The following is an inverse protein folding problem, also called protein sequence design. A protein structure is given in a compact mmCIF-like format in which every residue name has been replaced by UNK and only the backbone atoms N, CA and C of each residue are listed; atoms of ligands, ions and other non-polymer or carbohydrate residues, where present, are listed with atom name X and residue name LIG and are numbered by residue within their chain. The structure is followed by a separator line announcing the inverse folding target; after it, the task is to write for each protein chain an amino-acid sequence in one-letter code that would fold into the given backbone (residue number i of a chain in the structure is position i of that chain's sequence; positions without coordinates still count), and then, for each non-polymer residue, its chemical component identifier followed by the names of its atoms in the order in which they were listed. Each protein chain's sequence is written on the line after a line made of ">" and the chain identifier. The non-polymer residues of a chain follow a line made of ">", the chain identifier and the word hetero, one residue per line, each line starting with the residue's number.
data_IF_962291620370
#
_entry.id   IF_962291620370
#
_cell.length_a   1.000
_cell.length_b   1.000
_cell.length_c   1.000
_cell.angle_alpha   90.00
_cell.angle_beta   90.00
_cell.angle_gamma   90.00
#
_symmetry.space_group_name_H-M   'P 1'
#
loop_
_entity.id
_entity.type
_entity.pdbx_description
1 polymer ?
#
# COMPACT_ATOMS: atom_id res chain seq x y z
N UNK A 1 22.87 -6.77 13.85
CA UNK A 1 23.10 -6.43 12.57
C UNK A 1 24.03 -5.26 12.23
N UNK A 2 24.94 -5.61 11.14
CA UNK A 2 25.94 -4.63 10.72
C UNK A 2 25.38 -3.45 9.46
N UNK A 3 26.08 -2.15 10.06
CA UNK A 3 25.48 -1.57 9.31
C UNK A 3 26.75 -1.04 8.02
N UNK A 4 25.80 -0.43 6.92
CA UNK A 4 27.06 0.08 5.92
C UNK A 4 28.25 0.74 5.65
N UNK A 5 28.27 1.26 7.04
CA UNK A 5 29.34 2.36 7.53
C UNK A 5 29.38 2.65 9.09
N UNK A 6 30.47 3.01 9.23
CA UNK A 6 29.93 3.42 10.66
C UNK A 6 30.04 4.82 11.30
N UNK A 7 29.11 5.08 11.97
CA UNK A 7 28.65 6.18 12.60
C UNK A 7 28.79 7.70 12.18
N UNK A 8 30.07 8.04 12.26
CA UNK A 8 30.91 9.12 11.31
C UNK A 8 30.40 8.94 9.95
N UNK A 9 30.74 8.05 9.54
CA UNK A 9 30.15 8.11 7.52
C UNK A 9 29.13 8.30 7.64
N UNK A 10 28.07 7.25 8.27
CA UNK A 10 26.67 7.21 7.84
C UNK A 10 26.11 8.85 7.80
N UNK A 11 26.26 9.40 8.45
CA UNK A 11 25.95 11.43 8.83
C UNK A 11 25.94 11.88 7.40
N UNK A 12 27.28 11.29 6.85
CA UNK A 12 27.20 12.26 5.78
C UNK A 12 26.44 11.08 4.05
N UNK A 13 26.30 10.04 4.36
CA UNK A 13 25.30 9.53 3.66
C UNK A 13 24.06 9.75 2.94
N UNK A 14 24.36 9.91 1.36
CA UNK A 14 23.21 10.53 0.43
C UNK A 14 21.54 10.33 0.93
N UNK A 15 20.51 10.90 1.92
CA UNK A 15 19.53 10.56 2.01
C UNK A 15 18.62 9.68 1.16
N UNK A 16 18.89 11.19 -0.05
CA UNK A 16 17.98 10.46 -1.12
C UNK A 16 18.41 8.96 -1.53
N UNK A 17 19.12 8.77 -1.53
CA UNK A 17 19.43 7.03 -1.59
C UNK A 17 19.25 6.13 -0.66
N UNK A 18 19.10 6.26 0.46
CA UNK A 18 18.30 5.89 1.63
C UNK A 18 16.99 5.55 1.75
N UNK A 19 16.42 6.62 1.41
CA UNK A 19 14.88 6.95 1.28
C UNK A 19 14.75 6.20 -0.15
N UNK A 20 14.97 6.05 -1.38
CA UNK A 20 14.57 5.00 -2.55
C UNK A 20 14.68 3.56 -2.07
N UNK A 21 16.41 3.33 -1.40
CA UNK A 21 16.15 2.17 -1.42
C UNK A 21 15.50 1.38 -0.70
N UNK A 22 15.04 1.58 0.68
CA UNK A 22 13.93 1.25 1.81
C UNK A 22 12.62 1.18 0.95
N UNK A 23 12.36 2.53 0.36
CA UNK A 23 11.16 2.45 -0.48
C UNK A 23 11.07 1.42 -1.32
N UNK A 24 11.89 1.11 -2.12
CA UNK A 24 12.37 0.10 -3.63
C UNK A 24 11.84 -1.22 -2.87
N UNK A 25 13.09 -1.66 -1.54
CA UNK A 25 12.92 -3.23 -1.06
C UNK A 25 11.64 -3.22 -0.29
N UNK A 26 11.02 -2.31 0.73
CA UNK A 26 9.66 -2.58 1.10
C UNK A 26 8.56 -2.57 0.36
N UNK A 27 8.69 -1.61 -0.31
CA UNK A 27 7.49 -1.63 -1.26
C UNK A 27 7.38 -3.20 -2.05
N UNK A 28 8.50 -3.64 -2.79
CA UNK A 28 8.65 -5.10 -3.04
C UNK A 28 8.50 -6.14 -2.18
N UNK A 29 8.48 -6.26 -1.12
CA UNK A 29 8.56 -6.74 0.42
C UNK A 29 7.69 -6.97 0.17
N UNK A 30 6.33 -6.14 0.16
CA UNK A 30 4.89 -5.94 0.33
C UNK A 30 4.06 -6.87 -0.45
N UNK A 31 4.41 -6.39 -1.70
CA UNK A 31 3.81 -6.47 -3.20
C UNK A 31 4.52 -8.14 -3.34
N UNK A 32 5.29 -8.35 -3.01
CA UNK A 32 5.84 -9.92 -3.44
C UNK A 32 4.55 -10.74 -2.34
N UNK A 33 4.78 -10.67 -1.11
CA UNK A 33 3.82 -11.42 -0.24
C UNK A 33 2.30 -11.37 -0.43
N UNK A 34 1.33 -9.89 -0.57
CA UNK A 34 0.62 -10.00 -1.67
C UNK A 34 -0.10 -11.00 -2.59
N UNK A 35 1.42 -10.97 -3.59
CA UNK A 35 1.05 -11.58 -4.94
C UNK A 35 1.41 -13.06 -4.72
N UNK A 36 2.36 -14.12 -3.52
CA UNK A 36 1.46 -14.74 -2.77
C UNK A 36 0.63 -15.63 -2.43
N UNK A 37 -0.20 -14.88 -2.06
CA UNK A 37 -1.35 -15.14 -1.69
C UNK A 37 -2.81 -14.87 -2.65
N UNK A 38 -2.42 -14.56 -4.27
CA UNK A 38 -2.79 -14.73 -5.64
C UNK A 38 -3.49 -13.07 -5.65
N UNK A 39 -3.10 -11.78 -4.70
CA UNK A 39 -3.67 -10.52 -5.08
C UNK A 39 -2.82 -9.52 -5.57
N UNK A 40 -2.71 -8.72 -5.99
CA UNK A 40 -2.31 -7.69 -6.55
C UNK A 40 -2.27 -6.21 -5.38
N UNK A 41 -1.86 -5.38 -5.19
CA UNK A 41 -1.80 -4.02 -4.17
C UNK A 41 -3.01 -3.32 -4.88
N UNK A 42 -3.03 -2.99 -6.25
CA UNK A 42 -4.30 -2.59 -6.75
C UNK A 42 -5.68 -3.32 -6.34
N UNK A 43 -5.39 -4.85 -6.66
CA UNK A 43 -6.84 -5.18 -6.40
C UNK A 43 -7.01 -5.35 -5.14
N UNK A 44 -6.54 -5.71 -3.88
CA UNK A 44 -6.50 -4.80 -2.55
C UNK A 44 -7.36 -3.78 -2.37
N UNK A 45 -6.55 -2.84 -3.03
CA UNK A 45 -7.05 -1.30 -2.89
C UNK A 45 -8.35 -1.38 -3.49
N UNK A 46 -8.92 -2.06 -4.68
CA UNK A 46 -10.54 -1.92 -5.46
C UNK A 46 -11.02 -2.90 -4.08
N UNK A 47 -10.87 -3.97 -3.85
CA UNK A 47 -11.46 -4.66 -3.04
C UNK A 47 -11.72 -3.88 -1.11
N UNK A 48 -10.93 -3.06 -1.03
CA UNK A 48 -10.63 -2.49 0.69
C UNK A 48 -11.78 -1.54 -0.07
N UNK A 49 -11.96 -0.47 -1.09
CA UNK A 49 -12.74 0.67 -1.06
C UNK A 49 -14.20 -0.09 -0.95
N UNK A 50 -14.73 -1.03 -2.10
CA UNK A 50 -15.51 -1.57 -2.14
C UNK A 50 -16.54 -2.09 -0.88
N UNK A 51 -15.16 -3.16 -0.21
CA UNK A 51 -16.07 -3.38 1.29
C UNK A 51 -16.37 -2.48 2.40
N UNK A 52 -15.57 -0.91 1.99
CA UNK A 52 -15.68 -0.02 3.30
C UNK A 52 -16.81 1.12 2.54
N UNK A 53 -17.29 1.08 1.35
CA UNK A 53 -18.76 1.44 1.16
C UNK A 53 -19.82 0.72 1.21
N UNK A 54 -20.85 1.44 1.78
CA UNK A 54 -21.94 1.22 2.17
C UNK A 54 -23.21 0.76 0.77
N UNK A 55 -22.79 1.14 -0.14
CA UNK A 55 -23.93 0.55 -1.03
C UNK A 55 -22.90 0.07 -2.65
N UNK A 56 -22.00 -0.58 -1.85
CA UNK A 56 -20.80 -1.07 -2.98
C UNK A 56 -20.21 0.55 -3.75
N UNK A 57 -19.45 0.27 -5.14
CA UNK A 57 -18.91 1.24 -5.56
C UNK A 57 -19.36 1.13 -7.25
N UNK A 58 -19.49 2.08 -7.74
CA UNK A 58 -19.04 2.32 -9.61
C UNK A 58 -17.73 2.44 -9.87
N UNK A 59 -17.42 1.34 -10.56
CA UNK A 59 -16.44 1.36 -11.78
C UNK A 59 -15.46 2.70 -11.65
N UNK A 60 -16.13 3.46 -12.16
CA UNK A 60 -15.57 5.23 -12.28
C UNK A 60 -15.52 5.91 -10.48
N UNK A 61 -15.92 5.42 -9.43
CA UNK A 61 -16.23 6.03 -8.46
C UNK A 61 -14.81 5.44 -7.94
N UNK A 62 -14.68 3.70 -8.00
CA UNK A 62 -12.92 3.17 -7.42
C UNK A 62 -11.90 3.81 -7.97
N UNK A 63 -12.28 3.95 -9.81
CA UNK A 63 -10.91 4.39 -10.88
C UNK A 63 -10.73 6.07 -10.02
N UNK A 64 -11.61 6.82 -10.11
CA UNK A 64 -11.22 7.96 -9.49
C UNK A 64 -10.97 8.32 -8.28
N UNK A 65 -11.06 7.57 -7.11
CA UNK A 65 -10.58 7.66 -5.76
C UNK A 65 -9.03 7.16 -5.65
N UNK A 66 -8.70 6.71 -6.67
CA UNK A 66 -7.52 6.23 -6.73
C UNK A 66 -6.61 6.79 -7.63
N UNK A 67 -7.03 7.43 -8.60
CA UNK A 67 -6.46 8.92 -9.60
C UNK A 67 -4.48 9.12 -8.92
N UNK A 68 -4.97 9.71 -7.79
CA UNK A 68 -3.58 10.43 -7.22
C UNK A 68 -2.32 9.54 -7.02
N UNK A 69 -2.89 8.17 -6.88
CA UNK A 69 -1.81 7.19 -6.85
C UNK A 69 -1.56 6.98 -8.28
N UNK A 70 -0.16 7.65 -8.20
CA UNK A 70 1.23 7.86 -9.74
C UNK A 70 0.87 5.97 -10.19
N UNK A 71 0.58 5.57 -11.30
CA UNK A 71 0.83 3.92 -11.96
C UNK A 71 -0.47 3.11 -11.70
N UNK A 72 -1.76 3.87 -10.94
CA UNK A 72 -2.62 2.94 -11.04
C UNK A 72 -4.12 3.66 -11.32
N UNK A 73 -4.57 4.61 -11.79
CA UNK A 73 -5.73 5.44 -11.76
C UNK A 73 -5.95 4.28 -12.67
N UNK A 74 -5.35 4.94 -14.26
CA UNK A 74 -6.26 4.17 -15.86
C UNK A 74 -5.63 2.83 -15.74
N UNK A 75 -4.50 2.29 -14.81
CA UNK A 75 -4.59 0.69 -14.79
C UNK A 75 -5.37 -0.41 -14.00
N UNK A 76 -6.31 0.53 -13.32
CA UNK A 76 -7.26 -0.35 -12.25
C UNK A 76 -8.52 -1.12 -13.03
N UNK A 77 -8.77 -0.21 -14.26
CA UNK A 77 -9.55 -1.58 -14.86
C UNK A 77 -9.97 -2.74 -14.87
N UNK A 78 -8.47 -3.24 -15.82
CA UNK A 78 -8.11 -4.91 -15.55
C UNK A 78 -8.04 -5.20 -15.00
N UNK A 79 -7.94 -4.94 -13.53
CA UNK A 79 -7.68 -5.17 -11.86
C UNK A 79 -9.13 -5.60 -11.67
N UNK A 80 -9.74 -4.31 -11.82
CA UNK A 80 -11.35 -5.09 -11.59
C UNK A 80 -12.08 -5.44 -12.52
N UNK A 81 -11.79 -5.91 -13.73
CA UNK A 81 -12.66 -6.95 -14.57
C UNK A 81 -11.67 -8.31 -14.29
N UNK A 82 -10.58 -8.48 -13.66
CA UNK A 82 -9.83 -10.20 -13.34
C UNK A 82 -10.56 -10.14 -11.81
N UNK A 83 -11.14 -9.18 -11.01
CA UNK A 83 -11.68 -9.14 -10.04
C UNK A 83 -13.24 -9.56 -9.73
N UNK A 84 -13.91 -9.40 -10.81
CA UNK A 84 -15.06 -9.63 -11.52
C UNK A 84 -15.40 -11.40 -12.03
N UNK A 85 -14.29 -11.70 -12.81
CA UNK A 85 -14.03 -12.98 -13.27
C UNK A 85 -13.63 -14.02 -12.26
N UNK A 86 -12.73 -13.87 -11.38
CA UNK A 86 -12.66 -14.41 -10.36
C UNK A 86 -13.81 -14.55 -9.15
N UNK A 87 -14.80 -13.75 -9.62
CA UNK A 87 -16.12 -13.62 -8.76
C UNK A 87 -15.96 -13.39 -7.05
N UNK A 88 -14.91 -12.46 -7.39
CA UNK A 88 -14.23 -11.48 -5.73
C UNK A 88 -15.47 -10.12 -5.59
N UNK A 89 -15.68 -9.85 -6.70
CA UNK A 89 -16.46 -8.61 -6.99
C UNK A 89 -17.79 -9.10 -8.07
N UNK A 90 -19.12 -8.48 -7.97
CA UNK A 90 -20.10 -8.51 -8.72
C UNK A 90 -20.70 -7.54 -8.68
N UNK A 91 -21.36 -7.37 -9.68
CA UNK A 91 -22.36 -6.25 -10.07
C UNK A 91 -23.54 -6.90 -9.63
N UNK A 92 -24.30 -5.43 -9.08
CA UNK A 92 -25.65 -5.84 -8.34
C UNK A 92 -26.51 -5.22 -9.89
N UNK A 93 -28.00 -5.27 -9.38
CA UNK A 93 -29.11 -4.82 -10.56
C UNK A 93 -28.97 -3.40 -10.94
N UNK A 94 -28.44 -2.53 -10.26
CA UNK A 94 -27.70 -1.02 -10.10
C UNK A 94 -26.69 -0.55 -10.99
N UNK A 95 -25.82 -1.37 -11.39
CA UNK A 95 -24.35 -1.74 -12.39
C UNK A 95 -23.21 -1.21 -10.81
N UNK A 96 -23.79 -1.19 -9.47
CA UNK A 96 -22.18 -1.12 -8.65
C UNK A 96 -21.59 -2.32 -8.30
N UNK A 97 -20.79 -2.28 -8.16
CA UNK A 97 -19.89 -3.27 -8.09
C UNK A 97 -20.25 -3.59 -6.08
N UNK A 98 -19.89 -4.74 -5.90
CA UNK A 98 -20.68 -5.52 -4.52
C UNK A 98 -19.71 -6.52 -4.20
N UNK A 99 -18.68 -6.52 -2.65
CA UNK A 99 -17.91 -7.48 -2.21
C UNK A 99 -18.62 -9.04 -2.37
N UNK A 100 -18.21 -9.94 -3.41
CA UNK A 100 -18.85 -11.66 -2.34
C UNK A 100 -18.02 -12.04 -1.10
N UNK A 101 -18.02 -12.73 -0.63
CA UNK A 101 -17.60 -13.80 0.44
C UNK A 101 -16.56 -13.87 0.46
N UNK A 102 -16.15 -14.33 -0.57
CA UNK A 102 -14.63 -14.86 -1.22
C UNK A 102 -13.90 -13.61 -1.27
N UNK A 103 -14.46 -12.51 -1.83
CA UNK A 103 -13.92 -11.40 -1.63
C UNK A 103 -13.62 -10.72 -0.60
N UNK A 104 -14.23 -11.06 0.42
CA UNK A 104 -14.31 -10.59 1.98
C UNK A 104 -13.52 -11.53 2.65
N UNK A 105 -12.63 -13.25 2.19
CA UNK A 105 -12.06 -13.26 2.53
C UNK A 105 -10.98 -13.52 2.27
N UNK A 106 -10.49 -12.90 1.25
CA UNK A 106 -9.34 -12.64 0.30
C UNK A 106 -8.93 -11.40 0.91
N UNK A 107 -9.73 -10.24 1.09
CA UNK A 107 -9.00 -9.42 1.07
C UNK A 107 -9.26 -9.09 3.05
N UNK A 108 -9.35 -10.07 3.66
CA UNK A 108 -9.14 -10.42 5.10
C UNK A 108 -7.35 -11.01 5.26
N UNK A 109 -7.35 -12.07 4.11
CA UNK A 109 -6.28 -12.49 4.59
C UNK A 109 -5.06 -11.57 3.79
N UNK A 110 -5.32 -10.73 2.81
CA UNK A 110 -4.52 -9.46 2.61
C UNK A 110 -4.18 -8.23 3.56
N UNK A 111 -5.09 -7.64 4.29
CA UNK A 111 -5.10 -7.55 5.55
C UNK A 111 -3.98 -7.99 6.50
N UNK A 112 -4.26 -9.42 7.06
CA UNK A 112 -3.51 -10.29 8.53
C UNK A 112 -1.92 -9.93 7.45
N UNK A 113 -1.59 -10.60 6.23
CA UNK A 113 -0.52 -10.03 5.08
C UNK A 113 0.06 -9.30 5.60
N UNK A 114 -0.46 -7.82 5.32
CA UNK A 114 -0.18 -6.54 5.24
C UNK A 114 0.34 -5.96 7.00
N UNK A 115 -0.20 -6.73 7.52
CA UNK A 115 -0.21 -6.36 9.62
C UNK A 115 1.14 -7.26 9.55
N UNK A 116 1.28 -8.30 9.14
CA UNK A 116 2.32 -9.46 9.51
C UNK A 116 3.58 -8.97 8.37
N UNK A 117 3.50 -8.33 7.45
CA UNK A 117 4.42 -7.52 6.84
C UNK A 117 4.87 -6.68 7.56
N UNK A 118 4.03 -5.28 8.17
CA UNK A 118 4.84 -4.39 9.26
C UNK A 118 5.10 -4.87 10.28
N UNK A 119 5.12 -5.77 10.84
CA UNK A 119 5.26 -6.52 12.26
C UNK A 119 6.73 -6.56 12.02
N UNK A 120 7.03 -7.33 10.50
CA UNK A 120 8.07 -8.24 10.59
C UNK A 120 9.43 -7.14 10.21
N UNK A 121 8.94 -6.15 9.32
CA UNK A 121 9.55 -4.61 9.13
C UNK A 121 10.15 -3.78 10.03
N UNK A 122 9.35 -4.01 11.09
CA UNK A 122 9.68 -3.31 12.44
C UNK A 122 10.30 -3.97 13.49
N UNK A 123 10.66 -5.35 13.59
CA UNK A 123 11.40 -6.06 13.92
C UNK A 123 12.96 -5.79 14.67
N UNK A 124 12.82 -5.42 15.93
CA UNK A 124 14.37 -4.65 16.30
C UNK A 124 13.97 -3.18 16.54
N UNK A 125 13.52 -2.90 16.16
CA UNK A 125 13.05 -1.19 15.88
C UNK A 125 12.09 -0.59 16.82
N UNK A 126 12.78 0.17 17.61
CA UNK A 126 12.07 0.98 19.03
C UNK A 126 10.94 1.39 18.39
N UNK A 127 10.06 1.77 19.30
CA UNK A 127 9.08 3.19 18.61
C UNK A 127 9.26 4.01 18.65
N UNK A 128 10.72 4.99 19.64
CA UNK A 128 11.05 5.75 19.67
C UNK A 128 12.06 5.97 18.72
N UNK A 129 12.82 4.75 18.02
CA UNK A 129 13.95 5.27 16.94
C UNK A 129 12.78 5.43 15.40
N UNK A 130 11.51 4.97 15.18
CA UNK A 130 10.89 5.07 14.41
C UNK A 130 9.99 6.15 14.38
N UNK A 131 10.15 6.89 15.33
CA UNK A 131 9.07 8.11 15.82
C UNK A 131 10.22 9.22 15.33
N UNK A 132 11.27 9.11 15.75
CA UNK A 132 12.32 10.17 15.08
C UNK A 132 12.64 9.92 13.61
N UNK A 133 12.94 8.57 13.21
CA UNK A 133 12.89 8.48 11.67
C UNK A 133 11.82 9.48 11.33
N UNK A 134 10.68 8.75 11.27
CA UNK A 134 9.32 9.80 10.53
C UNK A 134 9.79 11.39 10.58
N UNK A 135 10.05 12.03 12.24
CA UNK A 135 10.04 13.17 11.89
C UNK A 135 10.79 14.13 11.56
N UNK A 136 12.01 13.01 11.13
CA UNK A 136 13.20 13.73 10.17
C UNK A 136 12.65 13.78 8.87
N UNK A 137 12.00 12.78 8.55
CA UNK A 137 11.58 12.26 7.56
C UNK A 137 10.96 13.93 6.92
N UNK A 138 9.47 13.63 7.35
CA UNK A 138 8.92 15.00 7.58
C UNK A 138 9.39 16.18 7.69
N UNK A 139 10.27 16.52 8.37
CA UNK A 139 11.14 17.86 8.33
C UNK A 139 11.86 18.06 7.13
N UNK A 140 12.39 16.88 6.37
CA UNK A 140 12.69 16.93 5.20
C UNK A 140 12.23 16.95 4.38
N UNK A 141 10.84 16.69 4.06
CA UNK A 141 10.01 16.68 3.08
C UNK A 141 9.76 18.56 3.37
N UNK A 142 9.30 18.60 4.51
CA UNK A 142 8.23 20.11 4.68
C UNK A 142 9.54 21.08 4.30
N UNK A 143 11.10 21.19 4.50
CA UNK A 143 12.04 21.94 4.00
C UNK A 143 12.16 21.83 2.46
N UNK A 144 12.07 20.57 1.32
CA UNK A 144 12.09 20.46 0.69
C UNK A 144 10.84 21.03 0.05
N UNK A 145 9.64 21.69 0.32
CA UNK A 145 8.58 22.22 -0.26
C UNK A 145 7.52 20.85 -0.27
N UNK A 146 7.74 19.53 0.51
CA UNK A 146 6.63 18.80 0.45
C UNK A 146 5.65 18.62 0.67
N UNK A 147 4.73 17.75 0.47
CA UNK A 147 3.45 17.67 1.03
C UNK A 147 3.24 16.52 2.63
N UNK A 148 3.01 16.78 3.81
CA UNK A 148 2.98 16.15 4.70
C UNK A 148 1.73 15.44 4.82
N UNK A 149 0.78 15.97 4.38
CA UNK A 149 -0.87 15.33 4.84
C UNK A 149 -1.32 14.48 4.39
N UNK A 150 -0.67 13.63 3.26
CA UNK A 150 -1.19 11.78 2.72
C UNK A 150 -0.05 10.86 3.54
N UNK A 151 -0.69 11.08 5.14
CA UNK A 151 0.34 9.88 5.72
C UNK A 151 -0.52 8.81 6.15
#
# INVERSE_FOLDING_TARGET
>A
MEYSHNDEELVNQPIGYWTWAANKTLTAYVRGRLAAIGITQPQWWVLHHVLFSKAGATRHEVISAHQAHLDVGAGLAPDIDLLEERKLLVLDGTGRLQITEEGRALHRRAGETQRASRTQVHTGIPDQEYLITLKVLQRMLHNAGGDVSQG
#
